data_IF_045728040092
#
_entry.id   IF_045728040092
#
_cell.length_a   1.000
_cell.length_b   1.000
_cell.length_c   1.000
_cell.angle_alpha   90.00
_cell.angle_beta   90.00
_cell.angle_gamma   90.00
#
_symmetry.space_group_name_H-M   'P 1'
#
loop_
_entity.id
_entity.type
_entity.pdbx_description
1 polymer ?
#
# COMPACT_ATOMS: atom_id res chain seq x y z
N UNK A 1 -2.13 12.61 1.65
CA UNK A 1 -0.95 13.19 0.83
C UNK A 1 -1.03 14.81 0.53
N UNK A 2 -0.23 15.24 0.22
CA UNK A 2 -0.18 16.94 -0.70
C UNK A 2 -1.09 17.41 -1.44
N UNK A 3 -1.94 18.51 -1.80
CA UNK A 3 -2.97 18.95 -2.04
C UNK A 3 -1.97 19.42 -3.58
N UNK A 4 -0.96 19.83 -3.52
CA UNK A 4 -0.10 19.80 -4.45
C UNK A 4 -0.09 18.90 -5.60
N UNK A 5 -0.06 17.53 -5.02
CA UNK A 5 0.40 16.82 -6.26
C UNK A 5 -1.32 16.49 -7.34
N UNK A 6 -2.20 17.57 -7.27
CA UNK A 6 -3.43 17.24 -7.86
C UNK A 6 -2.57 18.33 -8.93
N UNK A 7 -2.73 17.62 -10.45
CA UNK A 7 -2.17 18.39 -11.48
C UNK A 7 -3.24 20.18 -11.51
N UNK A 8 -2.56 21.26 -11.43
CA UNK A 8 -3.43 22.41 -11.30
C UNK A 8 -3.94 22.88 -10.14
N UNK A 9 -3.63 22.37 -8.47
CA UNK A 9 -3.33 23.23 -7.46
C UNK A 9 -2.10 23.46 -7.50
N UNK A 10 -1.64 24.97 -7.72
CA UNK A 10 -0.70 25.92 -7.23
C UNK A 10 -0.76 26.26 -5.58
N UNK A 11 0.34 26.97 -5.10
CA UNK A 11 0.26 27.19 -3.48
C UNK A 11 -0.63 28.04 -3.13
N UNK A 12 -1.39 28.57 -4.07
CA UNK A 12 -2.11 29.63 -3.88
C UNK A 12 -3.67 29.23 -3.62
N UNK A 13 -4.11 28.26 -4.59
CA UNK A 13 -5.06 27.23 -4.15
C UNK A 13 -5.10 26.76 -3.27
N UNK A 14 -3.84 25.74 -2.77
CA UNK A 14 -3.47 24.71 -1.68
C UNK A 14 -3.48 26.03 -0.48
N UNK A 15 -3.10 27.06 -0.38
CA UNK A 15 -3.40 27.58 0.77
C UNK A 15 -5.23 27.62 0.92
N UNK A 16 -5.37 28.53 -0.05
CA UNK A 16 -7.05 28.49 0.06
C UNK A 16 -7.96 27.92 0.40
N UNK A 17 -7.50 26.34 -0.17
CA UNK A 17 -8.25 25.02 0.76
C UNK A 17 -7.55 24.76 1.99
N UNK A 18 -6.31 25.34 2.57
CA UNK A 18 -6.02 24.60 3.72
C UNK A 18 -6.83 25.55 5.02
N UNK A 19 -7.14 26.95 3.99
CA UNK A 19 -7.93 27.86 4.91
C UNK A 19 -9.23 27.35 5.13
N UNK A 20 -9.85 27.08 4.44
CA UNK A 20 -11.08 25.81 4.28
C UNK A 20 -11.19 24.83 5.05
N UNK A 21 -9.96 24.47 5.71
CA UNK A 21 -9.96 23.38 6.49
C UNK A 21 -9.78 22.24 5.66
N UNK A 22 -9.24 22.22 3.86
CA UNK A 22 -8.74 21.18 3.70
C UNK A 22 -7.61 20.88 3.24
N UNK A 23 -6.47 19.68 4.04
CA UNK A 23 -4.98 19.38 4.23
C UNK A 23 -4.84 18.74 3.61
N UNK A 24 -5.09 17.85 3.00
CA UNK A 24 -5.22 16.56 2.45
C UNK A 24 -6.30 16.41 0.88
N UNK A 25 -5.32 15.50 0.00
CA UNK A 25 -6.02 14.74 -1.26
C UNK A 25 -6.90 14.36 -0.63
N UNK A 26 -7.09 13.42 -0.05
CA UNK A 26 -8.45 12.20 0.70
C UNK A 26 -9.63 13.20 1.16
N UNK A 27 -9.49 14.45 2.27
CA UNK A 27 -10.19 15.40 2.45
C UNK A 27 -10.45 16.39 1.61
N UNK A 28 -9.99 16.65 0.07
CA UNK A 28 -10.90 17.21 -1.11
C UNK A 28 -11.95 15.94 -1.73
N UNK A 29 -11.62 14.97 -1.83
CA UNK A 29 -12.45 13.78 -2.16
C UNK A 29 -13.66 13.68 -1.55
N UNK A 30 -13.77 13.86 0.00
CA UNK A 30 -15.25 13.97 0.41
C UNK A 30 -15.83 14.84 0.86
N UNK A 31 -14.97 16.01 0.52
CA UNK A 31 -15.75 17.67 0.95
C UNK A 31 -16.71 18.36 0.15
N UNK A 32 -16.69 18.89 0.38
CA UNK A 32 -18.45 19.48 -0.18
C UNK A 32 -17.92 20.48 -1.12
N UNK A 33 -18.46 20.04 -2.26
CA UNK A 33 -17.56 21.26 -3.67
C UNK A 33 -18.22 22.32 -3.91
N UNK A 34 -20.14 22.52 -3.00
CA UNK A 34 -20.66 23.84 -2.56
C UNK A 34 -20.29 24.49 -1.33
N UNK A 35 -20.14 24.03 -0.56
CA UNK A 35 -19.24 24.67 0.52
C UNK A 35 -17.91 25.38 0.16
N UNK A 36 -16.99 24.58 -0.48
CA UNK A 36 -15.96 25.04 -0.46
C UNK A 36 -15.90 26.14 -1.43
N UNK A 37 -16.85 25.91 -2.85
CA UNK A 37 -16.85 27.24 -4.34
C UNK A 37 -17.23 28.82 -2.90
N UNK A 38 -17.92 28.06 -2.12
CA UNK A 38 -18.68 29.64 -1.55
C UNK A 38 -17.42 29.79 -0.38
N UNK A 39 -16.71 29.56 0.01
CA UNK A 39 -15.62 29.33 0.80
C UNK A 39 -14.59 29.78 0.55
N UNK A 40 -14.18 29.71 -0.42
CA UNK A 40 -12.86 29.82 -1.09
C UNK A 40 -13.08 30.79 -2.15
N UNK A 41 -14.00 30.89 -3.29
CA UNK A 41 -13.92 31.89 -4.07
C UNK A 41 -13.58 30.93 -5.44
N UNK A 42 -13.44 29.46 -5.06
CA UNK A 42 -13.10 28.76 -6.22
C UNK A 42 -14.35 28.05 -6.99
N UNK A 43 -14.57 28.20 -8.30
CA UNK A 43 -15.63 27.59 -9.12
C UNK A 43 -15.79 26.45 -8.88
N UNK A 44 -17.04 25.81 -8.83
CA UNK A 44 -17.31 24.60 -8.55
C UNK A 44 -16.44 23.34 -9.58
N UNK A 45 -16.76 23.90 -10.94
CA UNK A 45 -16.13 23.00 -11.61
C UNK A 45 -14.76 22.92 -11.90
N UNK A 46 -14.07 24.02 -11.11
CA UNK A 46 -12.20 23.65 -10.76
C UNK A 46 -12.31 22.40 -9.64
N UNK A 47 -13.16 22.26 -8.41
CA UNK A 47 -12.88 22.00 -7.62
C UNK A 47 -13.42 20.59 -7.78
N UNK A 48 -14.45 20.20 -8.62
CA UNK A 48 -14.74 18.81 -9.34
C UNK A 48 -13.43 18.11 -10.10
N UNK A 49 -13.06 18.61 -11.22
CA UNK A 49 -11.99 18.79 -11.71
C UNK A 49 -10.87 18.07 -11.00
N UNK A 50 -10.82 19.11 -9.60
CA UNK A 50 -9.33 18.60 -8.92
C UNK A 50 -9.92 16.91 -8.14
N UNK A 51 -11.56 17.04 -7.38
CA UNK A 51 -11.59 15.98 -7.28
C UNK A 51 -11.19 15.11 -8.04
N UNK A 52 -11.85 14.72 -9.02
CA UNK A 52 -12.02 13.79 -9.81
C UNK A 52 -10.04 13.49 -10.40
N UNK A 53 -9.16 14.26 -10.36
CA UNK A 53 -8.11 13.43 -9.76
C UNK A 53 -7.25 13.64 -9.16
N UNK A 54 -7.86 13.97 -8.15
CA UNK A 54 -7.50 13.33 -6.64
C UNK A 54 -8.03 12.13 -6.73
N UNK A 55 -9.11 11.36 -6.68
CA UNK A 55 -9.29 10.20 -6.78
C UNK A 55 -8.53 9.52 -8.09
N UNK A 56 -8.53 9.85 -9.34
CA UNK A 56 -7.68 9.06 -9.79
C UNK A 56 -6.06 8.76 -9.23
N UNK A 57 -5.51 9.68 -8.41
CA UNK A 57 -4.32 9.29 -8.07
C UNK A 57 -4.46 8.28 -6.43
N UNK A 58 -5.41 8.33 -5.93
CA UNK A 58 -5.86 7.43 -4.46
C UNK A 58 -6.39 6.35 -5.82
N UNK A 59 -7.07 5.96 -6.25
CA UNK A 59 -7.45 4.75 -6.91
C UNK A 59 -6.01 4.27 -7.74
N UNK A 60 -5.36 4.71 -8.58
CA UNK A 60 -3.92 4.61 -8.84
C UNK A 60 -3.15 3.87 -7.38
N UNK A 61 -3.16 4.66 -6.38
CA UNK A 61 -2.78 4.10 -5.41
C UNK A 61 -3.18 2.68 -4.93
N UNK A 62 -4.88 3.15 -4.31
CA UNK A 62 -5.40 1.54 -4.34
C UNK A 62 -4.98 0.46 -5.61
N UNK A 63 -4.63 0.84 -6.56
CA UNK A 63 -4.57 -0.47 -7.99
C UNK A 63 -3.20 -0.84 -7.44
N UNK A 64 -2.35 -0.40 -7.45
CA UNK A 64 -0.72 -0.01 -7.22
C UNK A 64 -0.49 -1.02 -5.49
N UNK A 65 -1.18 -0.99 -4.98
CA UNK A 65 -1.10 -1.46 -3.51
C UNK A 65 -1.66 -3.30 -3.22
N UNK A 66 -2.90 -3.27 -4.43
CA UNK A 66 -3.41 -4.55 -4.31
C UNK A 66 -2.79 -5.74 -5.46
N UNK A 67 -2.13 -5.19 -7.06
CA UNK A 67 -2.29 -5.94 -8.24
C UNK A 67 -0.45 -5.82 -8.35
N UNK A 68 0.03 -4.90 -7.63
CA UNK A 68 1.67 -5.01 -7.38
C UNK A 68 2.05 -5.39 -6.48
N UNK A 69 1.65 -6.08 -5.51
CA UNK A 69 2.45 -6.53 -4.07
C UNK A 69 2.74 -8.10 -4.78
N UNK A 70 1.98 -8.85 -5.47
CA UNK A 70 1.85 -9.71 -5.86
C UNK A 70 2.95 -10.32 -6.72
N UNK A 71 3.12 -9.41 -7.53
CA UNK A 71 4.12 -9.42 -8.67
C UNK A 71 5.72 -8.56 -8.12
N UNK A 72 5.52 -8.15 -7.15
CA UNK A 72 7.37 -7.50 -6.73
C UNK A 72 7.34 -7.59 -5.84
N UNK A 73 6.70 -8.51 -4.99
CA UNK A 73 7.14 -9.07 -3.59
C UNK A 73 7.57 -10.46 -3.30
N UNK A 74 8.99 -10.93 -3.08
CA UNK A 74 9.50 -12.51 -2.57
C UNK A 74 9.61 -12.45 -1.39
N UNK A 75 9.23 -13.72 -0.66
CA UNK A 75 9.76 -13.55 0.83
C UNK A 75 10.53 -14.71 0.53
N UNK A 76 11.72 -14.40 1.79
CA UNK A 76 13.03 -15.49 1.79
C UNK A 76 12.58 -15.58 3.37
N UNK A 77 12.77 -17.23 3.24
CA UNK A 77 12.24 -17.71 4.59
C UNK A 77 13.40 -18.32 5.30
N UNK A 78 14.25 -17.95 5.90
CA UNK A 78 15.73 -18.88 6.69
C UNK A 78 15.44 -18.48 8.29
N UNK A 79 15.58 -20.20 8.81
CA UNK A 79 15.23 -20.83 10.05
C UNK A 79 14.87 -19.32 11.42
N UNK A 80 13.29 -19.89 10.63
CA UNK A 80 12.66 -19.08 12.07
C UNK A 80 12.14 -17.26 11.48
N UNK A 81 12.56 -17.07 10.52
CA UNK A 81 12.84 -15.97 10.55
C UNK A 81 11.93 -15.35 8.70
N UNK A 82 11.35 -14.67 8.31
CA UNK A 82 11.34 -14.41 6.75
C UNK A 82 11.61 -13.29 6.78
N UNK A 83 12.17 -12.86 5.72
CA UNK A 83 12.31 -11.68 4.90
C UNK A 83 11.60 -11.22 3.98
N UNK A 84 10.93 -10.06 3.55
CA UNK A 84 9.75 -9.89 2.70
C UNK A 84 10.77 -8.55 1.89
N UNK A 85 10.88 -9.01 0.75
CA UNK A 85 11.19 -7.55 -0.36
C UNK A 85 9.67 -7.41 -0.66
N UNK A 86 9.49 -6.17 -0.58
CA UNK A 86 8.43 -4.90 -0.37
C UNK A 86 8.70 -3.87 -1.70
N UNK A 87 8.48 -4.07 -2.71
CA UNK A 87 8.68 -2.47 -3.45
C UNK A 87 10.34 -2.10 -3.38
N UNK A 88 10.78 -3.10 -3.72
CA UNK A 88 12.66 -2.98 -3.68
C UNK A 88 13.61 -3.19 -2.51
N UNK A 89 12.69 -3.08 -1.38
CA UNK A 89 12.84 -2.75 -0.09
C UNK A 89 12.96 -4.12 0.54
N UNK A 90 14.20 -4.49 1.22
CA UNK A 90 13.83 -5.78 2.46
C UNK A 90 13.24 -5.41 3.71
N UNK A 91 12.61 -5.93 4.04
CA UNK A 91 11.88 -6.17 5.45
C UNK A 91 11.84 -7.12 6.25
N UNK A 92 12.60 -7.26 7.65
CA UNK A 92 11.99 -8.36 8.72
C UNK A 92 10.70 -8.59 8.80
N UNK A 93 10.19 -10.21 9.21
CA UNK A 93 8.91 -10.68 8.88
C UNK A 93 8.96 -11.58 9.78
N UNK A 94 8.39 -11.37 10.86
CA UNK A 94 8.26 -12.73 11.82
C UNK A 94 7.27 -13.97 11.26
N UNK A 95 7.63 -15.02 11.08
CA UNK A 95 6.76 -16.54 10.70
C UNK A 95 6.21 -17.06 11.95
N UNK A 96 5.07 -16.97 11.60
CA UNK A 96 3.62 -17.08 12.61
C UNK A 96 2.79 -19.11 12.15
N UNK A 97 2.74 -19.41 12.55
CA UNK A 97 1.45 -20.98 12.51
C UNK A 97 0.40 -20.35 12.70
N UNK A 98 -0.31 -19.27 13.06
CA UNK A 98 -1.67 -18.70 13.65
C UNK A 98 -1.94 -17.13 13.11
N UNK A 99 -2.64 -17.24 12.60
CA UNK A 99 -3.34 -15.83 12.21
C UNK A 99 -3.51 -14.87 13.51
N UNK A 100 -3.76 -14.97 14.43
CA UNK A 100 -4.10 -13.73 15.57
C UNK A 100 -2.86 -13.66 16.16
N UNK A 101 -1.69 -14.31 16.01
CA UNK A 101 -0.33 -13.77 16.57
C UNK A 101 0.08 -13.07 15.17
N UNK A 102 0.13 -13.20 14.00
CA UNK A 102 0.86 -12.86 12.54
C UNK A 102 0.12 -11.61 12.80
N UNK A 103 -1.71 -11.25 12.60
CA UNK A 103 -1.81 -9.98 12.30
C UNK A 103 -1.76 -8.98 13.88
N UNK A 104 -1.07 -9.05 14.49
CA UNK A 104 -0.35 -8.25 15.75
C UNK A 104 0.87 -7.44 15.47
N UNK A 105 1.67 -8.11 14.33
CA UNK A 105 3.03 -7.32 13.70
C UNK A 105 2.31 -6.37 12.54
N UNK A 106 3.03 -5.26 12.07
CA UNK A 106 2.92 -4.84 10.80
C UNK A 106 3.40 -5.93 9.63
N UNK A 107 4.46 -6.38 10.17
CA UNK A 107 4.51 -7.19 8.60
C UNK A 107 5.03 -8.95 9.20
N UNK A 108 4.25 -9.79 8.78
CA UNK A 108 3.98 -10.92 9.24
C UNK A 108 3.89 -12.19 8.15
N UNK A 109 4.51 -13.17 8.03
CA UNK A 109 4.34 -14.38 7.21
C UNK A 109 3.81 -16.04 8.28
N UNK A 110 2.31 -16.03 7.33
CA UNK A 110 1.69 -17.10 8.13
C UNK A 110 2.07 -18.24 7.17
N UNK A 111 3.01 -19.39 7.87
CA UNK A 111 3.12 -20.58 7.18
C UNK A 111 2.28 -21.60 7.33
N UNK A 112 2.21 -22.39 5.68
CA UNK A 112 1.16 -23.40 5.79
C UNK A 112 1.82 -24.15 4.30
N UNK A 113 0.59 -24.74 3.21
CA UNK A 113 0.92 -25.10 2.04
C UNK A 113 1.52 -23.97 1.20
N UNK A 114 0.92 -22.83 1.29
CA UNK A 114 1.51 -21.95 0.63
C UNK A 114 1.88 -20.28 1.55
N UNK A 115 2.75 -19.66 2.03
CA UNK A 115 3.33 -18.71 3.09
C UNK A 115 2.20 -18.01 2.19
N UNK A 116 1.47 -16.76 3.55
CA UNK A 116 0.64 -15.70 2.96
C UNK A 116 1.22 -15.00 3.82
N UNK A 117 1.74 -13.45 2.66
CA UNK A 117 1.90 -12.39 3.93
C UNK A 117 0.94 -11.74 4.56
N UNK A 118 1.17 -11.01 5.52
CA UNK A 118 0.40 -10.28 6.06
C UNK A 118 1.47 -8.68 6.18
N UNK A 119 0.58 -7.62 5.60
CA UNK A 119 0.56 -6.87 5.11
C UNK A 119 -0.37 -5.20 5.08
N UNK A 120 -0.20 -4.24 5.89
CA UNK A 120 -0.99 -3.05 5.44
C UNK A 120 -2.22 -3.53 5.92
N UNK A 121 -2.19 -3.99 6.90
CA UNK A 121 -3.70 -4.56 7.13
C UNK A 121 -3.99 -5.68 6.53
N UNK A 122 -3.86 -6.31 5.50
CA UNK A 122 -4.40 -7.30 4.75
C UNK A 122 -3.67 -8.37 4.59
N UNK A 123 -4.45 -9.40 3.75
CA UNK A 123 -3.39 -10.77 3.71
C UNK A 123 -3.45 -10.90 2.15
N UNK A 124 -2.17 -11.39 1.31
CA UNK A 124 -1.68 -11.22 0.26
C UNK A 124 -1.30 -12.76 0.35
N UNK A 125 -1.93 -13.06 -0.65
CA UNK A 125 -1.22 -14.82 -1.00
C UNK A 125 -0.94 -15.22 -2.80
N UNK A 126 -0.53 -15.89 -2.96
CA UNK A 126 0.34 -16.37 -4.14
C UNK A 126 1.34 -15.49 -4.72
N UNK A 127 2.49 -15.14 -3.22
CA UNK A 127 3.47 -14.37 -3.63
C UNK A 127 4.58 -15.42 -3.17
N UNK A 128 5.59 -15.20 -4.95
CA UNK A 128 6.72 -15.88 -4.88
C UNK A 128 8.07 -15.85 -3.91
N UNK A 129 8.27 -17.78 -3.34
CA UNK A 129 8.61 -17.17 -2.13
C UNK A 129 10.06 -18.13 -2.00
N UNK A 130 11.30 -18.15 -0.93
CA UNK A 130 12.19 -19.52 -1.27
C UNK A 130 12.64 -19.40 0.08
N UNK A 131 12.73 -20.91 0.58
CA UNK A 131 12.63 -21.32 1.82
C UNK A 131 14.22 -22.14 2.00
N UNK A 132 15.13 -21.37 2.43
CA UNK A 132 16.61 -21.86 2.86
C UNK A 132 15.74 -23.39 3.91
N UNK A 133 15.74 -24.27 3.72
CA UNK A 133 15.15 -25.41 4.59
C UNK A 133 16.49 -26.69 3.98
N UNK A 134 17.01 -27.25 5.00
CA UNK A 134 18.18 -28.14 4.97
C UNK A 134 17.51 -29.15 4.45
N UNK A 135 17.15 -29.52 2.73
CA UNK A 135 16.47 -30.40 2.23
C UNK A 135 17.58 -30.58 0.55
N UNK A 136 18.67 -29.69 0.47
CA UNK A 136 19.41 -29.89 -0.59
C UNK A 136 20.57 -31.00 -0.27
N UNK A 137 20.14 -32.13 0.51
CA UNK A 137 21.08 -33.42 0.40
C UNK A 137 20.24 -34.59 -0.19
N UNK A 138 19.05 -34.56 -1.46
CA UNK A 138 19.36 -35.83 -2.29
C UNK A 138 19.01 -35.46 -3.77
N UNK A 139 20.26 -34.77 -4.06
CA UNK A 139 20.44 -35.32 -5.67
C UNK A 139 21.93 -35.81 -5.66
N UNK A 140 22.28 -36.72 -5.08
CA UNK A 140 23.28 -37.59 -5.90
C UNK A 140 23.35 -39.26 -5.56
N UNK A 141 23.72 -39.37 -6.69
CA UNK A 141 23.68 -41.20 -7.26
C UNK A 141 22.22 -41.85 -7.32
N UNK A 142 21.55 -41.82 -8.10
CA UNK A 142 21.40 -43.37 -8.67
C UNK A 142 22.51 -43.53 -9.28
N UNK A 143 22.55 -44.71 -9.98
CA UNK A 143 23.75 -45.93 -10.40
C UNK A 143 24.40 -45.17 -12.12
#
# INVERSE_FOLDING_TARGET
MDLKNIKGIGIVYEKKLREAGIKSVEELIFADTESLSLTTDISKSKIEKWKEEARKIVEYREAEVIEDLSKNSFIEIEEGKAKVKIMEIWHEAGVFNDKNSAEKEEIAVLMGDRPKLWFGKKWHENIPYKKKGLFEFFRRKKC
#
